data_IF_603788505524
#
_entry.id   IF_603788505524
#
_cell.length_a   1.000
_cell.length_b   1.000
_cell.length_c   1.000
_cell.angle_alpha   90.00
_cell.angle_beta   90.00
_cell.angle_gamma   90.00
#
_symmetry.space_group_name_H-M   'P 1'
#
loop_
_entity.id
_entity.type
_entity.pdbx_description
1 polymer ?
#
# COMPACT_ATOMS: atom_id res chain seq x y z
N UNK A 1 6.60 -14.64 -5.05
CA UNK A 1 6.54 -13.11 -5.50
C UNK A 1 5.25 -12.38 -4.39
N UNK A 2 6.36 -10.87 -4.60
CA UNK A 2 6.12 -9.99 -3.30
C UNK A 2 4.49 -9.67 -3.50
N UNK A 3 4.43 -9.02 -4.97
CA UNK A 3 2.60 -8.37 -5.62
C UNK A 3 1.86 -9.61 -4.90
N UNK A 4 1.78 -10.62 -4.88
CA UNK A 4 0.89 -11.25 -5.05
C UNK A 4 0.43 -11.08 -3.14
N UNK A 5 1.96 -11.73 -2.88
CA UNK A 5 1.55 -11.27 -1.16
C UNK A 5 1.15 -10.53 -0.37
N UNK A 6 1.58 -9.29 -0.69
CA UNK A 6 1.16 -7.85 -0.77
C UNK A 6 -0.52 -7.57 -0.99
N UNK A 7 -0.89 -8.32 -2.38
CA UNK A 7 -2.11 -8.30 -2.83
C UNK A 7 -3.01 -9.37 -1.54
N UNK A 8 -2.34 -10.48 -1.51
CA UNK A 8 -3.19 -11.34 -0.60
C UNK A 8 -3.80 -10.74 1.23
N UNK A 9 -2.27 -9.96 1.39
CA UNK A 9 -2.71 -9.53 2.75
C UNK A 9 -3.46 -8.11 2.87
N UNK A 10 -3.65 -7.91 1.88
CA UNK A 10 -4.99 -7.05 1.65
C UNK A 10 -3.98 -5.66 1.33
N UNK A 11 -3.28 -5.29 1.04
CA UNK A 11 -2.52 -3.89 0.47
C UNK A 11 -3.27 -3.66 -0.37
N UNK A 12 -3.75 -2.25 -0.29
CA UNK A 12 -4.61 -1.53 -1.22
C UNK A 12 -3.77 -0.29 -2.20
N UNK A 13 -2.24 -0.71 -2.19
CA UNK A 13 -1.62 0.15 -3.09
C UNK A 13 -0.47 -0.85 -3.27
N UNK A 14 -0.14 -1.17 -4.60
CA UNK A 14 0.81 -2.45 -4.85
C UNK A 14 1.37 -1.88 -5.73
N UNK A 15 2.98 -1.71 -6.24
CA UNK A 15 3.92 -1.31 -7.34
C UNK A 15 4.99 -2.15 -7.11
N UNK A 16 5.56 -2.11 -8.31
CA UNK A 16 7.50 -2.92 -8.71
C UNK A 16 7.66 -1.95 -9.38
N UNK A 17 9.10 -0.99 -8.52
CA UNK A 17 10.64 -0.33 -9.38
C UNK A 17 11.62 -0.70 -9.58
N UNK A 18 12.50 -0.01 -10.41
CA UNK A 18 13.70 -0.92 -10.59
C UNK A 18 14.73 0.48 -10.28
N UNK A 19 15.41 -0.20 -9.61
CA UNK A 19 16.78 0.50 -8.70
C UNK A 19 17.28 1.41 -9.86
N UNK A 20 17.58 1.14 -10.89
CA UNK A 20 18.69 1.61 -12.12
C UNK A 20 17.32 2.96 -12.98
N UNK A 21 16.32 2.45 -12.92
CA UNK A 21 15.15 3.66 -13.02
C UNK A 21 15.01 4.65 -11.86
N UNK A 22 15.74 5.10 -11.89
CA UNK A 22 15.42 6.22 -10.48
C UNK A 22 14.46 7.24 -10.60
N UNK A 23 14.46 7.93 -11.65
CA UNK A 23 12.98 8.62 -12.03
C UNK A 23 11.75 8.21 -11.88
N UNK A 24 11.43 6.80 -12.36
CA UNK A 24 10.03 6.18 -12.25
C UNK A 24 9.91 5.38 -10.94
N UNK A 25 11.38 5.31 -10.06
CA UNK A 25 11.11 4.68 -9.03
C UNK A 25 10.78 5.68 -8.16
N UNK A 26 11.32 7.38 -8.11
CA UNK A 26 11.03 8.25 -7.42
C UNK A 26 9.58 8.82 -7.22
N UNK A 27 8.85 8.33 -8.62
CA UNK A 27 7.14 8.98 -9.08
C UNK A 27 6.35 7.80 -8.11
N UNK A 28 6.77 6.35 -8.29
CA UNK A 28 6.38 5.31 -7.57
C UNK A 28 6.26 5.57 -5.91
N UNK A 29 7.47 6.00 -5.65
CA UNK A 29 7.35 6.12 -4.25
C UNK A 29 6.69 7.44 -3.25
N UNK A 30 6.42 8.22 -4.60
CA UNK A 30 5.61 9.27 -4.17
C UNK A 30 4.06 8.85 -4.05
N UNK A 31 3.86 8.61 -5.25
CA UNK A 31 2.50 8.39 -5.41
C UNK A 31 2.32 6.87 -3.90
N UNK A 32 2.98 6.19 -3.79
CA UNK A 32 2.74 5.49 -2.59
C UNK A 32 2.44 6.30 -0.99
N UNK A 33 3.57 7.07 -1.60
CA UNK A 33 3.10 8.18 0.19
C UNK A 33 2.11 9.19 0.46
N UNK A 34 1.45 9.17 -1.00
CA UNK A 34 0.64 10.04 -0.96
C UNK A 34 -1.18 9.11 -1.14
N UNK A 35 -0.84 8.15 -0.98
CA UNK A 35 -1.92 6.88 -1.33
C UNK A 35 -2.29 6.58 0.12
N UNK A 36 -3.89 6.90 0.40
CA UNK A 36 -4.70 6.80 1.62
C UNK A 36 -4.79 5.34 1.70
N UNK A 37 -3.84 4.87 2.69
CA UNK A 37 -4.01 3.38 2.85
C UNK A 37 -2.57 2.78 3.03
N UNK A 38 -2.50 1.20 2.58
CA UNK A 38 -1.08 0.92 2.89
C UNK A 38 -0.19 0.59 1.80
N UNK A 39 0.51 1.11 1.48
CA UNK A 39 1.65 0.87 0.11
C UNK A 39 2.68 -0.40 0.48
N UNK A 40 2.76 -0.89 -0.77
CA UNK A 40 3.80 -1.78 -0.82
C UNK A 40 4.76 -1.37 -2.52
N UNK A 41 6.16 -1.36 -2.43
CA UNK A 41 6.89 -0.98 -3.26
C UNK A 41 7.69 -2.66 -3.80
N UNK A 42 7.81 -2.83 -4.74
CA UNK A 42 8.62 -4.31 -4.92
C UNK A 42 9.54 -3.49 -5.38
N UNK A 43 10.79 -3.19 -5.28
CA UNK A 43 12.36 -2.39 -5.69
C UNK A 43 13.11 -3.58 -6.40
N UNK A 44 12.93 -3.81 -7.70
CA UNK A 44 14.36 -4.69 -8.40
C UNK A 44 15.49 -3.80 -8.10
N UNK A 45 16.37 -4.80 -7.45
CA UNK A 45 17.70 -3.87 -7.09
C UNK A 45 18.61 -4.85 -7.35
N UNK A 46 19.76 -4.78 -8.25
CA UNK A 46 20.68 -5.73 -8.34
C UNK A 46 21.86 -5.70 -7.97
N UNK A 47 22.71 -7.01 -6.92
CA UNK A 47 23.35 -6.78 -6.59
C UNK A 47 24.65 -6.90 -6.94
N UNK A 48 25.90 -6.14 -7.23
CA UNK A 48 26.65 -6.51 -8.07
C UNK A 48 27.61 -7.61 -7.72
N UNK A 49 28.20 -7.88 -6.36
CA UNK A 49 28.65 -8.32 -5.29
C UNK A 49 28.47 -9.99 -5.48
N UNK A 50 27.52 -10.52 -5.15
CA UNK A 50 26.80 -11.66 -4.85
C UNK A 50 25.53 -12.53 -6.04
N UNK A 51 25.42 -11.73 -6.78
CA UNK A 51 24.24 -11.77 -7.83
C UNK A 51 24.68 -11.51 -9.12
N UNK A 52 25.03 -12.30 -10.19
CA UNK A 52 25.57 -12.03 -11.21
C UNK A 52 24.83 -12.74 -12.06
N UNK A 53 23.25 -13.20 -12.37
CA UNK A 53 22.35 -13.18 -13.05
C UNK A 53 21.48 -12.88 -13.18
N UNK A 54 21.28 -11.91 -12.20
CA UNK A 54 20.25 -10.49 -12.49
C UNK A 54 20.64 -9.73 -12.01
N UNK A 55 21.85 -9.26 -12.83
CA UNK A 55 22.28 -7.69 -13.40
C UNK A 55 21.71 -6.90 -13.77
N UNK A 56 22.07 -5.43 -13.94
CA UNK A 56 21.66 -4.35 -14.62
C UNK A 56 21.35 -4.62 -15.69
N UNK A 57 22.24 -5.29 -16.66
CA UNK A 57 22.42 -5.73 -18.29
C UNK A 57 20.87 -6.88 -18.43
N UNK A 58 21.00 -7.21 -17.38
CA UNK A 58 19.68 -8.53 -17.97
C UNK A 58 18.36 -7.92 -17.37
N UNK A 59 18.21 -6.88 -16.50
CA UNK A 59 16.91 -5.95 -16.11
C UNK A 59 16.48 -5.02 -16.99
N UNK A 60 17.46 -4.29 -17.62
CA UNK A 60 17.54 -3.15 -18.23
C UNK A 60 16.54 -3.30 -19.70
N UNK A 61 17.05 -4.50 -20.20
CA UNK A 61 15.98 -4.93 -21.30
C UNK A 61 14.38 -5.07 -21.32
N UNK A 62 14.44 -6.03 -19.95
CA UNK A 62 13.16 -6.55 -19.74
C UNK A 62 12.11 -5.71 -18.95
N UNK A 63 12.53 -4.76 -18.14
CA UNK A 63 11.70 -3.45 -17.23
C UNK A 63 10.71 -2.85 -18.60
N UNK A 64 9.81 -2.56 -17.96
CA UNK A 64 8.67 -1.54 -18.87
C UNK A 64 8.05 -1.75 -18.03
N UNK A 65 7.37 0.19 -18.21
CA UNK A 65 6.15 0.64 -17.14
C UNK A 65 4.76 0.36 -18.00
N UNK A 66 4.10 -0.60 -17.16
CA UNK A 66 2.80 -1.21 -17.73
C UNK A 66 1.49 0.11 -17.72
N UNK A 67 1.84 1.17 -16.87
CA UNK A 67 1.00 2.23 -16.50
C UNK A 67 1.20 3.40 -18.21
N UNK A 68 2.37 3.71 -18.10
CA UNK A 68 2.80 4.07 -19.77
C UNK A 68 2.34 3.33 -20.90
N UNK A 69 1.67 1.88 -21.09
CA UNK A 69 0.97 1.03 -21.68
C UNK A 69 -0.29 1.39 -21.73
N UNK A 70 -0.85 2.04 -20.92
CA UNK A 70 -2.36 1.66 -20.56
C UNK A 70 -3.15 1.12 -19.11
N UNK A 71 -2.27 0.80 -18.89
CA UNK A 71 -2.69 -0.15 -17.93
C UNK A 71 -3.45 0.84 -16.80
N UNK A 72 -4.67 0.94 -16.29
CA UNK A 72 -5.64 1.31 -15.14
C UNK A 72 -5.49 0.60 -14.02
N UNK A 73 -4.78 0.80 -12.95
CA UNK A 73 -4.64 0.26 -11.22
C UNK A 73 -5.72 0.22 -10.71
N UNK A 74 -6.64 1.52 -10.89
CA UNK A 74 -7.67 2.05 -9.83
C UNK A 74 -8.78 0.80 -9.51
N UNK A 75 -9.36 0.83 -8.69
CA UNK A 75 -10.23 0.08 -8.18
C UNK A 75 -11.13 1.21 -7.14
N UNK A 76 -12.00 1.71 -7.69
CA UNK A 76 -12.46 2.60 -6.66
C UNK A 76 -13.61 1.75 -5.94
N UNK A 77 -14.33 2.13 -4.26
CA UNK A 77 -14.80 1.78 -3.79
C UNK A 77 -16.08 0.87 -4.23
N UNK A 78 -16.72 2.08 -4.89
CA UNK A 78 -17.86 1.80 -5.47
C UNK A 78 -18.15 0.50 -6.83
N UNK A 79 -16.65 0.06 -7.10
CA UNK A 79 -17.10 -0.56 -7.82
C UNK A 79 -17.72 -2.17 -8.29
N UNK A 80 -17.95 -2.63 -9.17
CA UNK A 80 -18.98 -3.74 -8.93
C UNK A 80 -18.06 -4.99 -8.36
N UNK A 81 -18.68 -6.35 -8.01
CA UNK A 81 -18.03 -7.15 -7.51
C UNK A 81 -17.40 -8.03 -9.00
N UNK A 82 -18.00 -8.28 -10.35
CA UNK A 82 -17.65 -8.51 -11.41
C UNK A 82 -16.50 -7.38 -12.05
N UNK A 83 -16.72 -6.11 -12.30
CA UNK A 83 -15.79 -5.12 -12.65
C UNK A 83 -14.21 -5.36 -11.77
N UNK A 84 -14.35 -5.53 -10.25
CA UNK A 84 -13.27 -5.93 -9.25
C UNK A 84 -12.89 -7.05 -9.38
N UNK A 85 -13.47 -8.12 -9.78
CA UNK A 85 -12.84 -9.57 -9.90
C UNK A 85 -11.89 -9.64 -11.63
N UNK A 86 -12.17 -8.62 -12.49
CA UNK A 86 -11.42 -8.76 -13.57
C UNK A 86 -10.25 -7.84 -13.50
N UNK A 87 -10.79 -6.60 -12.38
CA UNK A 87 -9.22 -5.76 -12.23
C UNK A 87 -8.21 -6.88 -11.27
N UNK A 88 -8.23 -8.12 -10.52
CA UNK A 88 -7.53 -8.97 -9.67
C UNK A 88 -6.82 -10.09 -11.08
N UNK A 89 -8.03 -10.70 -11.78
CA UNK A 89 -7.92 -10.87 -12.76
C UNK A 89 -6.55 -10.74 -13.55
N UNK A 90 -6.50 -9.67 -14.33
CA UNK A 90 -5.57 -8.59 -14.62
C UNK A 90 -4.30 -8.51 -14.01
N UNK A 91 -4.19 -8.09 -12.52
CA UNK A 91 -3.62 -8.00 -11.34
C UNK A 91 -2.49 -9.58 -11.66
N UNK A 92 -3.56 -9.68 -11.04
CA UNK A 92 -2.27 -11.87 -11.41
C UNK A 92 -1.63 -11.89 -12.53
N UNK A 93 -2.24 -12.15 -13.45
CA UNK A 93 -1.84 -11.67 -14.92
C UNK A 93 -0.55 -11.13 -14.87
N UNK A 94 -0.05 -9.93 -15.33
CA UNK A 94 0.72 -9.12 -14.67
C UNK A 94 1.54 -9.15 -13.63
N UNK A 95 1.58 -9.55 -12.59
CA UNK A 95 2.24 -9.64 -11.58
C UNK A 95 3.21 -10.72 -11.65
N UNK A 96 2.19 -12.07 -12.08
CA UNK A 96 3.38 -13.15 -12.69
C UNK A 96 4.30 -12.69 -13.98
N UNK A 97 4.33 -11.90 -14.73
CA UNK A 97 4.88 -11.79 -15.68
C UNK A 97 6.03 -11.74 -15.14
N UNK A 98 7.01 -12.29 -16.16
CA UNK A 98 8.72 -12.53 -15.58
C UNK A 98 9.17 -13.40 -16.70
N UNK A 99 10.46 -13.26 -16.91
CA UNK A 99 11.78 -13.72 -17.81
C UNK A 99 11.64 -12.55 -18.97
N UNK A 100 11.01 -12.48 -20.13
CA UNK A 100 11.68 -11.72 -21.49
C UNK A 100 11.19 -10.18 -21.02
N UNK A 101 10.10 -10.41 -20.30
CA UNK A 101 9.36 -8.88 -19.67
C UNK A 101 9.18 -9.24 -18.42
N UNK A 102 9.44 -8.05 -17.83
CA UNK A 102 9.04 -7.60 -16.48
C UNK A 102 8.53 -6.36 -15.96
N UNK A 103 7.37 -6.02 -15.90
CA UNK A 103 6.37 -5.14 -15.65
C UNK A 103 7.01 -4.24 -14.55
N UNK A 104 7.07 -3.00 -14.08
CA UNK A 104 7.02 -2.37 -13.46
C UNK A 104 5.80 -1.20 -13.28
N UNK A 105 5.92 -0.09 -12.54
CA UNK A 105 4.78 0.76 -12.37
C UNK A 105 3.97 0.30 -11.01
N UNK A 106 2.24 1.35 -10.99
CA UNK A 106 1.40 0.34 -10.29
C UNK A 106 0.74 -0.74 -10.69
N UNK A 107 -0.07 -1.41 -9.76
CA UNK A 107 -0.22 -2.91 -10.52
C UNK A 107 -1.63 -2.83 -9.69
N UNK A 108 -2.11 -2.27 -8.83
CA UNK A 108 -3.13 -2.76 -8.03
C UNK A 108 -2.81 -0.96 -7.24
N UNK A 109 -4.61 -0.66 -7.21
CA UNK A 109 -4.74 0.90 -6.21
C UNK A 109 -6.40 0.78 -6.18
N UNK A 110 -6.50 0.16 -5.03
CA UNK A 110 -7.75 0.12 -3.86
C UNK A 110 -7.66 0.95 -3.33
N UNK A 111 -9.38 1.42 -3.27
CA UNK A 111 -9.55 2.25 -2.33
C UNK A 111 -10.80 1.59 -0.87
N UNK A 112 -10.19 1.56 0.10
CA UNK A 112 -10.93 1.24 1.17
C UNK A 112 -10.67 2.05 2.16
N UNK A 113 -11.37 2.20 3.35
CA UNK A 113 -11.46 3.03 4.61
C UNK A 113 -9.40 2.18 5.27
N UNK A 114 -9.53 3.53 5.55
CA UNK A 114 -7.73 3.01 6.56
C UNK A 114 -8.26 2.82 7.93
N UNK A 115 -6.43 2.67 8.57
CA UNK A 115 -7.28 2.16 9.96
C UNK A 115 -8.18 2.98 10.87
N UNK A 116 -6.91 4.60 10.35
CA UNK A 116 -7.33 5.80 11.09
C UNK A 116 -8.87 5.81 11.00
N UNK A 117 -9.18 6.00 9.74
CA UNK A 117 -10.73 6.26 9.49
C UNK A 117 -11.82 5.16 10.22
N UNK A 118 -11.16 4.44 10.22
CA UNK A 118 -12.22 2.70 10.98
C UNK A 118 -11.93 3.82 12.76
N UNK A 119 -10.36 3.82 13.01
CA UNK A 119 -10.45 4.20 14.49
C UNK A 119 -11.29 5.57 14.89
N UNK A 120 -11.48 6.33 13.91
CA UNK A 120 -12.64 7.21 14.09
C UNK A 120 -13.91 7.36 14.22
N UNK A 121 -14.13 5.99 14.17
CA UNK A 121 -15.33 5.75 14.31
C UNK A 121 -15.94 5.38 15.93
N UNK A 122 -14.77 4.38 16.07
CA UNK A 122 -14.44 3.88 17.77
C UNK A 122 -14.07 5.59 18.68
N UNK A 123 -13.09 6.26 18.27
CA UNK A 123 -12.72 7.00 19.15
C UNK A 123 -12.68 8.68 18.42
N UNK A 124 -14.30 9.22 18.89
CA UNK A 124 -14.26 10.20 18.60
C UNK A 124 -13.32 11.18 18.71
N UNK A 125 -12.90 12.23 18.07
CA UNK A 125 -11.89 13.17 17.86
C UNK A 125 -10.29 12.71 16.76
N UNK A 126 -10.34 11.00 17.17
CA UNK A 126 -9.12 10.43 15.94
C UNK A 126 -9.20 11.04 14.60
N UNK A 127 -7.83 11.34 13.87
CA UNK A 127 -6.76 11.56 14.42
C UNK A 127 -6.24 12.89 15.48
N UNK A 128 -7.49 13.90 15.13
CA UNK A 128 -7.11 14.94 15.83
C UNK A 128 -6.66 15.04 17.79
N UNK A 129 -7.10 14.16 17.99
CA UNK A 129 -6.44 13.51 19.38
C UNK A 129 -5.67 12.29 19.53
N UNK A 130 -4.74 12.00 18.70
CA UNK A 130 -4.20 10.89 18.58
C UNK A 130 -3.32 10.83 19.92
N UNK A 131 -3.03 9.34 20.61
CA UNK A 131 -2.35 9.47 21.62
C UNK A 131 -0.59 10.59 22.01
N UNK A 132 -0.05 10.46 20.81
CA UNK A 132 0.83 11.61 20.54
C UNK A 132 1.18 13.04 21.19
N UNK A 133 -0.44 13.34 20.74
CA UNK A 133 -0.60 15.01 20.78
C UNK A 133 -1.25 15.09 21.83
N UNK A 134 -1.69 14.24 22.97
CA UNK A 134 -1.87 14.85 24.05
C UNK A 134 -1.72 14.87 25.37
N UNK A 135 -2.13 16.18 26.07
CA UNK A 135 -1.15 16.13 26.98
C UNK A 135 -0.87 14.91 28.00
N UNK A 136 0.15 15.03 28.28
CA UNK A 136 1.13 13.74 29.57
C UNK A 136 0.08 14.27 31.02
N UNK A 137 -0.36 13.08 31.30
CA UNK A 137 -1.21 12.82 32.89
C UNK A 137 -2.53 13.09 32.96
N UNK A 138 -3.04 13.29 31.69
CA UNK A 138 -4.65 13.37 31.71
C UNK A 138 -5.08 11.65 32.21
N UNK A 139 -4.58 11.01 31.68
CA UNK A 139 -4.82 9.61 32.23
C UNK A 139 -5.45 9.60 33.41
N UNK A 140 -5.07 9.95 34.45
CA UNK A 140 -5.87 9.97 36.01
C UNK A 140 -7.54 10.35 36.28
N UNK A 141 -7.42 12.18 35.28
CA UNK A 141 -8.81 12.34 35.40
C UNK A 141 -9.85 11.75 34.69
N UNK A 142 -9.65 11.40 33.17
CA UNK A 142 -10.32 9.75 32.54
C UNK A 142 -10.59 8.22 33.37
N UNK A 143 -9.32 8.03 34.48
CA UNK A 143 -9.33 6.97 35.33
C UNK A 143 -10.64 7.90 36.30
N UNK A 144 -10.40 8.81 36.35
CA UNK A 144 -11.31 9.41 37.80
C UNK A 144 -12.90 9.92 36.67
N UNK A 145 -13.16 9.89 35.79
CA UNK A 145 -14.47 10.19 35.22
C UNK A 145 -15.18 8.42 34.73
N UNK A 146 -14.16 7.38 34.51
CA UNK A 146 -14.49 6.34 34.25
C UNK A 146 -15.24 5.60 35.74
N UNK A 147 -14.32 6.08 36.67
CA UNK A 147 -14.53 5.39 37.64
C UNK A 147 -16.01 6.05 38.54
N UNK A 148 -16.22 7.28 38.15
CA UNK A 148 -17.57 7.92 38.36
C UNK A 148 -18.65 7.91 37.65
N UNK A 149 -18.91 6.89 36.66
CA UNK A 149 -19.33 6.00 35.99
C UNK A 149 -20.25 4.91 36.41
N UNK A 150 -19.41 4.74 36.75
CA UNK A 150 -19.39 3.41 37.20
C UNK A 150 -20.24 2.97 38.74
N UNK A 151 -20.24 4.18 39.74
CA UNK A 151 -20.56 4.27 40.76
C UNK A 151 -22.27 4.78 40.90
N UNK A 152 -23.03 5.11 39.64
CA UNK A 152 -24.25 5.51 39.38
C UNK A 152 -25.20 4.47 38.80
N UNK A 153 -24.96 3.11 39.10
CA UNK A 153 -25.51 1.77 38.17
C UNK A 153 -25.91 0.68 39.51
N UNK A 154 -26.40 1.33 40.92
CA UNK A 154 -26.49 0.55 41.65
C UNK A 154 -27.73 1.43 42.36
#
# INVERSE_FOLDING_TARGET
NPLMLAFAAGFTFIARGYAYDVKNLARLIQQGLEHRGLAMIDVLQPCPTYNNLHTREWFAPRVYDINAEGYDPRVPRQMSDEERSERMARFTLKATEWGERIPTGVFWQAELPSFEERLGEFLPGYPKTAPATRPPGGEAERARALMRGHRVAE
#
